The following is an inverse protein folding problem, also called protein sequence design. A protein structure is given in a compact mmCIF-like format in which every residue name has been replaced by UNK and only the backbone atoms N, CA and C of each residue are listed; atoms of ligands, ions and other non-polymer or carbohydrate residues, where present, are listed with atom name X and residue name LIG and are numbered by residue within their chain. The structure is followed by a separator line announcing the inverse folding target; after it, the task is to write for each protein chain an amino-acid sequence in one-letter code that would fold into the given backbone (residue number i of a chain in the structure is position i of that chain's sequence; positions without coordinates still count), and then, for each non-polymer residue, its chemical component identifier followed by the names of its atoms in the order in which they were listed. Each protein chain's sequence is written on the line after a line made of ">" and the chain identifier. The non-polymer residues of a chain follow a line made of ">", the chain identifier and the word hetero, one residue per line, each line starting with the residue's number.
data_IF_087211403001
#
_entry.id   IF_087211403001
#
_cell.length_a   1.000
_cell.length_b   1.000
_cell.length_c   1.000
_cell.angle_alpha   90.00
_cell.angle_beta   90.00
_cell.angle_gamma   90.00
#
_symmetry.space_group_name_H-M   'P 1'
#
loop_
_entity.id
_entity.type
_entity.pdbx_description
1 polymer ?
#
# COMPACT_ATOMS: atom_id res chain seq x y z
N UNK A 1 4.23 0.56 9.09
CA UNK A 1 4.88 -0.90 8.50
C UNK A 1 4.48 -0.81 7.17
N UNK A 2 5.01 -1.26 6.24
CA UNK A 2 5.47 -1.64 4.56
C UNK A 2 5.66 -2.34 4.26
N UNK A 3 4.90 -3.68 3.07
CA UNK A 3 4.73 -4.77 2.49
C UNK A 3 4.53 -4.88 1.19
N UNK A 4 6.05 -4.41 0.27
CA UNK A 4 5.78 -4.63 -1.13
C UNK A 4 6.38 -5.50 -1.95
N UNK A 5 5.46 -6.05 -3.24
CA UNK A 5 6.12 -6.80 -4.43
C UNK A 5 5.99 -6.27 -5.31
N UNK A 6 5.97 -7.08 -6.27
CA UNK A 6 5.47 -7.12 -7.49
C UNK A 6 4.95 -8.28 -8.52
N UNK A 7 4.25 -8.22 -9.35
CA UNK A 7 3.58 -9.72 -9.61
C UNK A 7 4.37 -10.63 -10.55
N UNK A 8 5.95 -10.23 -10.66
CA UNK A 8 7.06 -11.26 -11.49
C UNK A 8 8.47 -11.18 -10.42
N UNK A 9 7.79 -10.89 -9.19
CA UNK A 9 9.01 -11.53 -8.53
C UNK A 9 8.83 -12.97 -7.49
N UNK A 10 7.72 -13.54 -7.25
CA UNK A 10 6.98 -14.46 -7.14
C UNK A 10 7.69 -14.34 -5.70
N UNK A 11 7.53 -15.41 -4.98
CA UNK A 11 7.81 -16.02 -3.48
C UNK A 11 6.54 -15.77 -2.36
N UNK A 12 7.16 -15.93 -1.30
CA UNK A 12 6.18 -15.98 -0.10
C UNK A 12 6.87 -14.97 1.10
N UNK A 13 6.20 -13.67 1.57
CA UNK A 13 6.40 -13.16 2.30
C UNK A 13 5.52 -13.54 3.43
N UNK A 14 6.79 -14.25 4.98
CA UNK A 14 5.51 -14.97 6.07
C UNK A 14 5.97 -15.12 7.05
N UNK A 15 5.37 -15.34 8.00
CA UNK A 15 5.98 -15.02 9.45
C UNK A 15 6.91 -14.28 10.03
N UNK A 16 6.37 -12.77 9.80
CA UNK A 16 6.93 -11.77 9.76
C UNK A 16 6.03 -11.09 11.31
N UNK A 17 6.95 -10.68 12.56
CA UNK A 17 6.14 -10.09 13.79
C UNK A 17 7.04 -8.65 13.91
N UNK A 18 5.84 -7.47 13.73
CA UNK A 18 6.47 -6.20 13.98
C UNK A 18 5.50 -5.92 15.09
N UNK A 19 5.95 -5.67 16.20
CA UNK A 19 5.86 -5.89 17.59
C UNK A 19 6.92 -4.34 18.51
N UNK A 20 6.12 -3.69 19.49
CA UNK A 20 6.55 -3.23 20.65
C UNK A 20 6.77 -1.47 20.16
N UNK A 21 6.37 -1.75 18.87
CA UNK A 21 6.17 -0.07 18.18
C UNK A 21 5.41 1.01 18.37
N UNK A 22 5.93 2.15 18.28
CA UNK A 22 5.16 3.39 18.37
C UNK A 22 5.59 4.10 17.16
N UNK A 23 4.56 4.73 16.33
CA UNK A 23 4.69 5.73 15.46
C UNK A 23 3.56 7.10 15.39
N UNK A 24 4.28 7.78 15.05
CA UNK A 24 3.23 9.39 14.97
C UNK A 24 3.47 10.32 13.62
N UNK A 25 2.93 10.69 12.95
CA UNK A 25 2.31 11.70 12.23
C UNK A 25 2.62 10.66 10.68
N UNK A 26 2.51 9.69 10.75
CA UNK A 26 2.26 9.10 9.59
C UNK A 26 1.90 8.67 8.02
N UNK A 27 2.28 9.04 6.99
CA UNK A 27 0.61 9.00 5.69
C UNK A 27 -0.22 7.84 5.76
N UNK A 28 1.06 6.48 6.05
CA UNK A 28 0.05 5.25 5.93
C UNK A 28 0.57 4.62 7.38
N UNK A 29 -0.74 4.23 8.11
CA UNK A 29 0.04 3.06 9.13
C UNK A 29 0.54 1.83 8.76
N UNK A 30 -0.46 1.37 7.62
CA UNK A 30 -0.32 -0.09 7.11
C UNK A 30 0.00 0.23 5.56
N UNK A 31 1.18 0.01 4.83
CA UNK A 31 0.77 -0.25 3.46
C UNK A 31 1.41 -1.51 2.85
N UNK A 32 0.65 -2.10 2.51
CA UNK A 32 0.96 -3.43 2.08
C UNK A 32 -0.26 -3.90 0.48
N UNK A 33 1.31 -3.42 -0.51
CA UNK A 33 0.82 -4.45 -1.56
C UNK A 33 1.50 -4.95 -2.29
N UNK A 34 0.87 -6.33 -3.18
CA UNK A 34 1.68 -7.15 -4.30
C UNK A 34 2.18 -6.66 -5.44
N UNK A 35 1.57 -5.61 -5.84
CA UNK A 35 1.89 -4.95 -7.18
C UNK A 35 1.92 -3.41 -6.87
N UNK A 36 3.45 -3.20 -5.92
CA UNK A 36 3.65 -2.26 -5.40
C UNK A 36 3.28 -0.95 -6.84
N UNK A 37 4.48 -1.54 -8.14
CA UNK A 37 4.49 -1.00 -9.30
C UNK A 37 4.73 -1.52 -10.58
N UNK A 38 3.60 -1.69 -11.00
CA UNK A 38 3.71 -2.82 -12.40
C UNK A 38 4.64 -2.33 -13.18
N UNK A 39 5.44 -0.90 -13.65
CA UNK A 39 6.41 -0.87 -14.35
C UNK A 39 7.47 -1.39 -14.07
N UNK A 40 8.27 -2.34 -12.54
CA UNK A 40 8.73 -2.80 -12.39
C UNK A 40 8.82 -4.38 -12.88
N UNK A 41 7.50 -5.05 -12.79
CA UNK A 41 6.63 -6.31 -13.08
C UNK A 41 6.75 -6.46 -14.53
N UNK A 42 7.04 -5.46 -15.49
CA UNK A 42 7.43 -5.40 -17.17
C UNK A 42 8.61 -4.74 -17.34
N UNK A 43 9.29 -4.58 -16.89
CA UNK A 43 10.66 -4.15 -17.02
C UNK A 43 10.66 -3.84 -19.10
N UNK A 44 11.09 -2.68 -19.20
CA UNK A 44 11.43 -2.20 -20.54
C UNK A 44 12.71 -1.12 -20.89
N UNK A 45 13.47 -1.72 -22.10
CA UNK A 45 14.74 -1.10 -21.70
C UNK A 45 14.41 0.26 -22.21
N UNK A 46 15.00 2.03 -21.58
CA UNK A 46 15.07 3.19 -21.98
C UNK A 46 15.15 3.66 -22.89
N UNK A 47 14.56 4.24 -23.63
CA UNK A 47 15.14 5.09 -25.15
C UNK A 47 16.36 5.52 -25.50
N UNK A 48 16.47 4.58 -26.59
CA UNK A 48 18.09 4.70 -27.13
C UNK A 48 18.93 2.98 -26.94
N UNK A 49 18.33 2.37 -25.85
CA UNK A 49 19.18 1.24 -25.64
C UNK A 49 18.32 -0.05 -26.23
N UNK A 50 19.38 -0.94 -26.81
CA UNK A 50 18.82 -2.40 -27.21
C UNK A 50 19.51 -3.43 -26.81
N UNK A 51 19.34 -4.63 -26.84
CA UNK A 51 19.76 -5.89 -26.37
C UNK A 51 20.73 -5.88 -26.16
N UNK A 52 21.97 -5.47 -27.75
CA UNK A 52 23.04 -5.19 -27.75
C UNK A 52 23.98 -4.35 -26.81
N UNK A 53 23.29 -3.41 -26.87
CA UNK A 53 23.71 -1.69 -26.15
C UNK A 53 23.74 -2.12 -24.58
N UNK A 54 22.77 -2.25 -24.23
CA UNK A 54 22.20 -2.21 -22.45
C UNK A 54 22.91 -2.87 -21.66
N UNK A 55 23.37 -2.89 -20.10
CA UNK A 55 24.02 -3.70 -19.10
C UNK A 55 23.76 -5.00 -19.18
N UNK A 56 23.99 -6.24 -19.13
CA UNK A 56 23.53 -7.44 -18.83
C UNK A 56 22.66 -7.33 -17.85
N UNK A 57 22.87 -6.67 -16.77
CA UNK A 57 21.95 -6.77 -15.63
C UNK A 57 20.30 -6.03 -16.30
N UNK A 58 20.46 -4.93 -17.10
CA UNK A 58 19.16 -4.97 -17.74
C UNK A 58 18.22 -6.04 -18.28
N UNK A 59 19.24 -6.54 -19.30
CA UNK A 59 18.91 -7.32 -20.16
C UNK A 59 18.06 -8.74 -19.26
N UNK A 60 18.83 -8.92 -17.95
CA UNK A 60 18.28 -10.07 -17.53
C UNK A 60 16.95 -10.05 -16.53
N UNK A 61 16.31 -8.25 -16.58
CA UNK A 61 15.47 -7.63 -16.00
C UNK A 61 14.15 -7.66 -16.53
N UNK A 62 14.37 -8.03 -17.89
CA UNK A 62 13.56 -8.01 -19.38
C UNK A 62 12.69 -9.47 -19.68
N UNK A 63 13.35 -10.59 -18.64
CA UNK A 63 13.10 -11.77 -18.71
C UNK A 63 11.83 -11.98 -18.39
N UNK A 64 10.92 -12.72 -18.68
CA UNK A 64 9.47 -13.06 -18.29
C UNK A 64 9.77 -13.97 -17.55
N UNK A 65 8.70 -14.11 -16.20
CA UNK A 65 9.07 -15.69 -15.07
C UNK A 65 7.78 -16.38 -15.95
N UNK A 66 8.44 -17.43 -16.11
CA UNK A 66 7.76 -18.69 -17.08
C UNK A 66 8.01 -20.47 -16.39
N UNK A 67 6.29 -20.80 -15.45
CA UNK A 67 5.14 -20.21 -15.95
C UNK A 67 5.20 -18.45 -15.38
N UNK A 68 3.92 -17.89 -16.05
CA UNK A 68 3.58 -16.75 -15.05
C UNK A 68 3.39 -16.78 -13.54
N UNK A 69 3.03 -18.09 -13.37
CA UNK A 69 2.29 -18.15 -11.81
C UNK A 69 3.29 -18.08 -11.14
N UNK A 70 4.49 -18.13 -11.30
CA UNK A 70 5.76 -18.69 -10.99
C UNK A 70 6.08 -16.87 -10.08
N UNK A 71 5.84 -16.18 -10.62
CA UNK A 71 5.89 -14.64 -10.04
C UNK A 71 5.18 -14.16 -9.22
N UNK A 72 4.43 -14.49 -9.41
CA UNK A 72 3.02 -14.13 -8.21
C UNK A 72 3.14 -14.12 -7.01
N UNK A 73 3.46 -13.15 -6.00
CA UNK A 73 3.64 -13.00 -5.12
C UNK A 73 2.49 -13.38 -3.98
N UNK A 74 3.24 -13.90 -2.44
CA UNK A 74 2.35 -14.20 -1.45
C UNK A 74 3.06 -13.32 -0.51
N UNK A 75 1.53 -13.26 0.28
CA UNK A 75 1.98 -12.77 1.68
C UNK A 75 1.16 -13.05 3.03
N UNK A 76 1.32 -13.72 3.82
CA UNK A 76 0.78 -14.57 4.92
C UNK A 76 1.36 -14.37 6.29
N UNK A 77 0.59 -15.01 7.51
CA UNK A 77 0.63 -15.38 8.55
C UNK A 77 1.92 -13.82 9.09
N UNK A 78 1.31 -12.65 9.29
CA UNK A 78 1.85 -11.94 9.48
C UNK A 78 1.61 -11.09 11.19
N UNK A 79 2.43 -10.82 12.33
CA UNK A 79 1.34 -10.41 13.39
C UNK A 79 1.84 -8.92 13.36
N UNK A 80 1.18 -7.97 13.90
CA UNK A 80 1.48 -6.72 14.50
C UNK A 80 1.08 -6.66 16.05
N UNK A 81 1.64 -6.91 17.01
CA UNK A 81 1.33 -6.61 18.48
C UNK A 81 1.94 -5.81 19.02
N UNK A 82 1.09 -5.27 20.08
CA UNK A 82 1.69 -3.85 20.73
C UNK A 82 1.98 -2.88 20.63
N UNK A 83 1.50 -2.43 19.00
CA UNK A 83 2.02 -1.43 18.26
C UNK A 83 0.95 -0.04 18.30
N UNK A 84 1.06 0.98 18.48
CA UNK A 84 0.67 2.36 18.54
C UNK A 84 0.78 3.19 17.56
N UNK A 85 0.03 3.58 16.36
CA UNK A 85 0.17 4.30 15.55
C UNK A 85 -0.85 5.51 16.23
N UNK A 86 -0.13 7.02 15.53
CA UNK A 86 -0.62 8.16 15.97
C UNK A 86 -0.95 9.18 15.23
N UNK A 87 -2.03 9.75 14.67
CA UNK A 87 -2.40 10.88 13.37
C UNK A 87 -1.64 10.89 12.13
N UNK A 88 -1.72 9.42 11.80
CA UNK A 88 -1.97 8.69 10.72
C UNK A 88 -2.92 9.49 9.65
N UNK A 89 -2.09 9.54 8.38
CA UNK A 89 -3.34 9.93 7.29
C UNK A 89 -4.51 9.09 6.92
N UNK A 90 -3.52 7.38 6.53
CA UNK A 90 -4.60 6.90 6.61
C UNK A 90 -4.79 5.61 7.19
N UNK A 91 -5.23 4.70 7.88
CA UNK A 91 -4.63 3.26 8.86
C UNK A 91 -4.08 2.43 7.37
N UNK A 92 -5.13 2.45 6.71
CA UNK A 92 -5.48 1.00 5.66
C UNK A 92 -4.62 1.48 4.05
N UNK A 93 -3.29 1.14 3.49
CA UNK A 93 -3.39 1.24 2.36
C UNK A 93 -3.12 0.07 1.32
N UNK A 94 -4.10 -1.41 1.76
CA UNK A 94 -3.99 -2.48 1.21
C UNK A 94 -4.45 -2.78 0.04
N UNK A 95 -3.84 -3.60 -0.52
CA UNK A 95 -4.12 -4.15 -2.00
C UNK A 95 -3.16 -5.43 -2.33
N UNK A 96 -3.91 -6.53 -2.14
CA UNK A 96 -3.63 -7.89 -2.58
C UNK A 96 -3.68 -8.54 -3.61
N UNK A 97 -3.85 -9.53 -4.28
CA UNK A 97 -4.26 -9.73 -5.82
C UNK A 97 -5.17 -10.79 -5.70
N UNK A 98 -6.19 -10.45 -6.93
CA UNK A 98 -7.32 -11.18 -7.42
C UNK A 98 -7.07 -12.68 -6.88
N UNK A 99 -5.54 -13.31 -7.22
CA UNK A 99 -5.02 -14.85 -7.15
C UNK A 99 -4.11 -14.76 -6.29
N UNK A 100 -3.96 -13.83 -5.26
CA UNK A 100 -2.94 -14.04 -4.17
C UNK A 100 -3.67 -12.84 -3.19
N UNK A 101 -4.14 -13.58 -2.38
CA UNK A 101 -4.98 -12.25 -1.44
C UNK A 101 -3.94 -12.42 -0.36
N UNK A 102 -4.02 -11.25 0.66
CA UNK A 102 -2.99 -10.88 1.72
C UNK A 102 -3.73 -12.17 2.80
N UNK A 103 -3.16 -12.98 3.19
CA UNK A 103 -4.08 -14.04 4.34
C UNK A 103 -3.39 -14.06 5.61
N UNK A 104 -4.14 -14.33 7.01
CA UNK A 104 -3.67 -14.71 8.04
C UNK A 104 -2.67 -13.56 8.79
N UNK A 105 -3.10 -11.93 8.84
CA UNK A 105 -2.55 -10.83 9.69
C UNK A 105 -3.14 -11.23 10.83
N UNK A 106 -2.65 -10.63 12.01
CA UNK A 106 -3.17 -10.26 13.08
C UNK A 106 -2.69 -9.29 14.02
N UNK A 107 -3.79 -8.80 14.46
CA UNK A 107 -3.36 -7.15 14.94
C UNK A 107 -3.79 -7.01 16.78
N UNK A 108 -2.51 -7.14 17.25
CA UNK A 108 -2.80 -7.78 18.63
C UNK A 108 -2.25 -6.80 19.56
N UNK A 109 -3.18 -5.60 20.74
CA UNK A 109 -3.31 -5.53 21.69
C UNK A 109 -2.18 -3.40 20.70
N UNK A 110 -3.06 -3.74 19.75
CA UNK A 110 -2.66 -2.67 18.97
C UNK A 110 -3.96 -1.49 19.07
N UNK A 111 -3.14 -0.21 18.66
CA UNK A 111 -4.00 1.19 18.84
C UNK A 111 -3.45 1.59 17.40
N UNK A 112 -4.96 2.23 16.92
CA UNK A 112 -4.51 3.03 15.44
C UNK A 112 -5.38 3.95 15.08
N UNK A 113 -4.71 5.39 15.08
CA UNK A 113 -5.60 6.67 15.20
C UNK A 113 -5.42 7.12 14.06
N UNK A 114 -6.37 7.76 13.08
CA UNK A 114 -6.06 8.01 11.76
C UNK A 114 -7.10 9.30 11.00
N UNK A 115 -7.21 9.37 9.93
CA UNK A 115 -7.85 10.64 9.48
C UNK A 115 -8.78 9.85 8.76
N UNK A 116 -8.97 8.68 8.21
CA UNK A 116 -9.52 8.18 7.32
C UNK A 116 -9.04 6.63 7.21
N UNK A 117 -10.11 5.52 7.04
CA UNK A 117 -9.44 4.34 7.39
C UNK A 117 -8.96 3.73 5.82
N UNK A 118 -8.89 4.57 4.96
CA UNK A 118 -8.00 3.53 3.61
C UNK A 118 -8.98 2.88 3.08
N UNK A 119 -8.34 2.08 2.10
CA UNK A 119 -8.69 0.50 1.62
C UNK A 119 -7.61 -0.72 1.93
N UNK A 120 -9.10 -1.55 1.61
CA UNK A 120 -8.65 -3.65 2.23
C UNK A 120 -9.11 -3.90 1.28
N UNK A 121 -7.77 -4.35 0.19
CA UNK A 121 -8.68 -5.00 -1.00
C UNK A 121 -7.99 -6.86 -0.98
N UNK A 122 -8.22 -7.37 -1.53
CA UNK A 122 -7.88 -9.20 -1.68
C UNK A 122 -7.38 -8.92 -0.51
N UNK A 123 -7.95 -9.48 0.99
CA UNK A 123 -7.60 -9.96 2.24
C UNK A 123 -8.20 -11.02 2.77
N UNK A 124 -7.75 -12.11 3.52
CA UNK A 124 -8.62 -12.95 3.68
C UNK A 124 -8.09 -13.71 5.52
N UNK A 125 -8.80 -13.69 6.61
CA UNK A 125 -8.27 -14.35 7.52
C UNK A 125 -7.69 -13.21 8.56
N UNK A 126 -8.07 -12.20 8.36
CA UNK A 126 -7.25 -10.88 9.30
C UNK A 126 -8.28 -11.15 10.60
N UNK A 127 -7.38 -10.47 11.69
CA UNK A 127 -7.86 -11.09 12.95
C UNK A 127 -7.59 -9.57 13.60
N UNK A 128 -8.35 -8.75 14.29
CA UNK A 128 -8.60 -7.85 14.99
C UNK A 128 -8.57 -8.06 16.70
N UNK A 129 -7.97 -8.26 17.52
CA UNK A 129 -7.73 -8.58 18.84
C UNK A 129 -7.48 -7.91 20.04
N UNK A 130 -8.52 -7.23 20.53
CA UNK A 130 -7.83 -6.22 21.60
C UNK A 130 -7.38 -5.14 20.85
N UNK A 131 -7.24 -4.74 20.16
CA UNK A 131 -7.28 -4.05 18.67
C UNK A 131 -8.17 -2.53 18.53
N UNK A 132 -8.23 -1.52 18.84
CA UNK A 132 -8.72 -0.06 18.08
C UNK A 132 -8.35 0.71 16.95
N UNK A 133 -9.60 0.94 16.32
CA UNK A 133 -8.72 1.92 15.17
C UNK A 133 -10.01 3.00 15.07
N UNK A 134 -9.15 4.22 15.72
CA UNK A 134 -9.93 5.33 15.61
C UNK A 134 -9.73 6.05 14.68
N UNK A 135 -10.96 6.86 13.83
CA UNK A 135 -11.29 7.60 12.61
C UNK A 135 -11.51 8.43 12.97
N UNK A 136 -10.49 9.89 13.12
CA UNK A 136 -11.07 11.26 13.01
C UNK A 136 -11.21 11.88 11.92
N UNK A 137 -11.95 11.38 10.85
CA UNK A 137 -12.51 12.30 9.69
C UNK A 137 -12.21 14.05 9.71
N UNK A 138 -11.73 14.78 9.69
CA UNK A 138 -11.93 16.85 9.96
C UNK A 138 -12.89 16.24 8.37
N UNK A 139 -14.05 16.70 8.54
CA UNK A 139 -15.02 16.78 7.66
C UNK A 139 -14.05 17.95 7.19
N UNK A 140 -13.37 18.21 6.00
CA UNK A 140 -13.14 19.57 5.33
C UNK A 140 -14.63 20.05 4.70
N UNK A 141 -14.83 20.70 5.64
CA UNK A 141 -16.22 21.44 4.88
C UNK A 141 -15.40 22.20 3.96
N UNK A 142 -15.80 22.10 2.55
CA UNK A 142 -15.85 22.86 1.22
C UNK A 142 -16.64 23.85 1.45
N UNK A 143 -15.20 25.40 1.94
CA UNK A 143 -15.85 26.19 1.42
C UNK A 143 -16.26 26.53 -0.04
N UNK A 144 -17.62 26.46 -0.07
CA UNK A 144 -18.11 27.27 -1.20
C UNK A 144 -17.33 28.59 -1.94
N UNK A 145 -16.05 28.49 -3.09
CA UNK A 145 -15.07 29.69 -3.13
C UNK A 145 -16.28 30.09 -3.70
N UNK A 146 -17.24 31.13 -3.40
CA UNK A 146 -18.02 32.01 -3.84
C UNK A 146 -16.61 32.90 -5.62
N UNK A 147 -17.10 32.60 -6.48
CA UNK A 147 -16.43 33.13 -7.80
C UNK A 147 -16.97 34.18 -7.74
N UNK A 148 -15.49 35.82 -7.41
CA UNK A 148 -14.86 37.12 -7.26
C UNK A 148 -15.42 37.05 -8.78
N UNK A 149 -16.41 36.92 -9.45
CA UNK A 149 -17.05 36.79 -10.73
C UNK A 149 -18.41 37.74 -10.75
N UNK A 150 -18.82 37.59 -9.66
CA UNK A 150 -19.85 38.50 -9.73
C UNK A 150 -20.44 39.82 -9.18
N UNK A 151 -19.17 40.34 -8.80
CA UNK A 151 -19.09 41.75 -7.98
C UNK A 151 -18.59 42.91 -8.99
N UNK A 152 -18.28 42.41 -9.75
CA UNK A 152 -18.14 43.25 -11.12
C UNK A 152 -19.27 43.65 -12.12
N UNK A 153 -20.78 42.64 -11.96
CA UNK A 153 -21.64 42.80 -13.14
C UNK A 153 -22.74 44.00 -12.27
N UNK A 154 -22.43 44.56 -11.03
CA UNK A 154 -23.20 45.09 -10.54
C UNK A 154 -23.26 47.12 -10.41
N UNK A 155 -22.47 47.22 -11.03
CA UNK A 155 -21.78 48.60 -10.77
C UNK A 155 -21.31 49.25 -13.13
N UNK A 156 -22.36 48.92 -13.44
CA UNK A 156 -22.96 49.55 -14.84
C UNK A 156 -24.50 49.98 -15.26
#
# INVERSE_FOLDING_TARGET
>A
LRIKSATTRGGTIEDIYFVDSRLDSVLNAYQFNLNWYPAYSYSQLPAGYTKETAPAHWISMLNKVEPASKGVPHAKNIVIQNVSITHAVKAFEINGLPNSVLENFKFINSLITAQTLGTMEHTAGWKFINTSIDISAKVVEKKKVESIADEERLKQ
#
